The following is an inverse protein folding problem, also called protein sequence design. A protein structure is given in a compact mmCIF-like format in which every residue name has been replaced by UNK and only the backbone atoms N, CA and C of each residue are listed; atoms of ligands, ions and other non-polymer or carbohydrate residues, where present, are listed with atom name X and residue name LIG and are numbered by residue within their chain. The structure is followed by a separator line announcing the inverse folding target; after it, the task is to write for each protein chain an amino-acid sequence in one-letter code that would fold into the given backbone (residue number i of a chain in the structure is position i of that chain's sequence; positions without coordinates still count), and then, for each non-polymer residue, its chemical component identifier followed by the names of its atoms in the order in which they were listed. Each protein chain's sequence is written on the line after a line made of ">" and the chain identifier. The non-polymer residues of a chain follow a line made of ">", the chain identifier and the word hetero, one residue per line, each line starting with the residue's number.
data_IF_364660957091
#
_entry.id   IF_364660957091
#
_cell.length_a   1.000
_cell.length_b   1.000
_cell.length_c   1.000
_cell.angle_alpha   90.00
_cell.angle_beta   90.00
_cell.angle_gamma   90.00
#
_symmetry.space_group_name_H-M   'P 1'
#
loop_
_entity.id
_entity.type
_entity.pdbx_description
1 polymer ?
#
# COMPACT_ATOMS: atom_id res chain seq x y z
N UNK A 1 -23.50 -13.93 1.91
CA UNK A 1 -22.91 -14.65 2.81
C UNK A 1 -22.83 -13.94 4.38
N UNK A 2 -23.55 -14.91 4.79
CA UNK A 2 -23.80 -14.49 6.81
C UNK A 2 -22.31 -14.27 6.77
N UNK A 3 -21.52 -12.93 7.72
CA UNK A 3 -19.94 -12.97 7.83
C UNK A 3 -19.79 -13.99 9.09
N UNK A 4 -20.44 -14.97 9.47
CA UNK A 4 -20.07 -15.90 10.84
C UNK A 4 -19.97 -17.27 10.30
N UNK A 5 -20.47 -17.67 8.65
CA UNK A 5 -21.20 -19.54 8.27
C UNK A 5 -19.59 -19.39 7.73
N UNK A 6 -18.96 -20.49 8.23
CA UNK A 6 -17.41 -20.81 7.45
C UNK A 6 -18.15 -22.46 7.58
N UNK A 7 -17.19 -23.07 6.14
CA UNK A 7 -17.52 -24.48 6.00
C UNK A 7 -16.10 -25.14 6.29
N UNK A 8 -16.66 -26.02 6.97
CA UNK A 8 -14.82 -27.18 7.27
C UNK A 8 -14.68 -27.56 5.63
N UNK A 9 -13.44 -28.45 5.44
CA UNK A 9 -12.97 -29.13 4.58
C UNK A 9 -13.38 -29.57 4.30
N UNK A 10 -14.63 -30.20 3.86
CA UNK A 10 -15.74 -30.72 3.61
C UNK A 10 -16.72 -30.35 2.83
N UNK A 11 -16.78 -29.10 3.22
CA UNK A 11 -18.04 -28.43 3.10
C UNK A 11 -18.98 -28.34 3.75
N UNK A 12 -19.18 -28.86 4.91
CA UNK A 12 -19.76 -28.79 5.99
C UNK A 12 -19.90 -27.58 6.99
N UNK A 13 -21.05 -26.67 7.04
CA UNK A 13 -20.81 -26.12 7.87
C UNK A 13 -20.73 -26.08 9.02
N UNK A 14 -19.92 -25.27 9.93
CA UNK A 14 -19.31 -24.82 11.15
C UNK A 14 -20.65 -24.54 12.14
N UNK A 15 -21.28 -25.16 13.57
CA UNK A 15 -22.14 -24.78 14.04
C UNK A 15 -21.31 -24.08 15.39
N UNK A 16 -19.78 -23.67 15.37
CA UNK A 16 -18.96 -22.81 16.74
C UNK A 16 -18.93 -21.59 16.09
N UNK A 17 -18.74 -20.02 16.76
CA UNK A 17 -18.47 -18.73 16.14
C UNK A 17 -17.27 -18.58 16.05
N UNK A 18 -17.11 -18.51 14.49
CA UNK A 18 -15.51 -18.38 14.42
C UNK A 18 -15.21 -17.00 14.39
N UNK A 19 -14.01 -16.80 15.47
CA UNK A 19 -13.34 -16.09 15.77
C UNK A 19 -12.18 -15.18 14.90
N UNK A 20 -11.20 -16.51 14.26
CA UNK A 20 -10.07 -16.38 12.90
C UNK A 20 -10.41 -17.70 12.35
N UNK A 21 -9.63 -17.25 11.54
CA UNK A 21 -9.10 -17.96 10.05
C UNK A 21 -7.64 -17.82 9.45
N UNK A 22 -7.52 -18.85 9.46
CA UNK A 22 -5.93 -19.56 9.49
C UNK A 22 -5.93 -20.01 7.63
N UNK A 23 -4.07 -19.97 6.91
CA UNK A 23 -4.33 -19.96 5.97
C UNK A 23 -3.63 -21.27 5.96
N UNK A 24 -3.61 -22.93 5.23
CA UNK A 24 -3.00 -23.66 5.18
C UNK A 24 -1.98 -23.88 5.09
N UNK A 25 -0.74 -24.63 5.03
CA UNK A 25 0.57 -24.69 4.52
C UNK A 25 0.40 -24.75 3.31
N UNK A 26 1.05 -23.92 2.29
CA UNK A 26 1.89 -23.92 0.98
C UNK A 26 0.33 -22.44 0.71
N UNK A 27 -0.57 -21.88 1.31
CA UNK A 27 -1.56 -21.07 0.65
C UNK A 27 -1.24 -19.94 1.04
N UNK A 28 -0.24 -19.51 1.50
CA UNK A 28 0.08 -17.98 1.93
C UNK A 28 1.51 -17.41 0.93
N UNK A 29 1.91 -16.77 0.67
CA UNK A 29 3.03 -15.93 0.47
C UNK A 29 3.50 -14.88 1.04
N UNK A 30 4.77 -14.65 1.65
CA UNK A 30 4.81 -13.65 2.20
C UNK A 30 6.23 -13.15 1.60
N UNK A 31 6.06 -11.54 1.23
CA UNK A 31 7.18 -11.39 0.19
C UNK A 31 7.51 -9.82 0.41
N UNK A 32 8.88 -9.43 0.36
CA UNK A 32 9.63 -8.29 0.50
C UNK A 32 9.41 -7.75 -1.26
N UNK A 33 8.58 -6.83 -0.55
CA UNK A 33 7.98 -5.44 -1.26
C UNK A 33 8.88 -4.84 -2.19
N UNK A 34 10.03 -4.28 -1.07
CA UNK A 34 11.26 -3.28 -1.60
C UNK A 34 11.78 -4.14 -2.43
N UNK A 35 12.11 -5.14 -1.86
CA UNK A 35 13.03 -5.99 -2.82
C UNK A 35 12.47 -6.52 -4.06
N UNK A 36 11.18 -6.70 -4.28
CA UNK A 36 10.12 -7.00 -5.86
C UNK A 36 10.49 -5.56 -6.21
N UNK A 37 9.83 -4.33 -5.85
CA UNK A 37 10.13 -3.14 -6.40
C UNK A 37 11.85 -3.16 -6.94
N UNK A 38 12.60 -3.18 -6.22
CA UNK A 38 13.79 -2.88 -6.72
C UNK A 38 14.36 -3.72 -8.03
N UNK A 39 13.69 -5.16 -7.94
CA UNK A 39 14.16 -5.90 -8.90
C UNK A 39 13.37 -5.32 -10.40
N UNK A 40 11.80 -5.07 -9.96
CA UNK A 40 11.21 -4.69 -11.67
C UNK A 40 11.74 -3.59 -11.80
N UNK A 41 12.41 -2.08 -11.21
CA UNK A 41 13.38 -1.32 -11.66
C UNK A 41 14.55 -1.81 -12.27
N UNK A 42 15.26 -2.86 -11.68
CA UNK A 42 16.62 -3.27 -12.43
C UNK A 42 16.27 -3.87 -13.64
N UNK A 43 14.98 -4.73 -13.69
CA UNK A 43 14.79 -5.70 -14.72
C UNK A 43 14.47 -4.15 -16.27
N UNK A 44 13.44 -2.98 -15.91
CA UNK A 44 13.25 -2.10 -16.86
C UNK A 44 14.45 -1.79 -17.26
N UNK A 45 15.25 -1.40 -16.30
CA UNK A 45 16.89 -0.44 -16.70
C UNK A 45 17.19 -1.14 -17.72
N UNK A 46 17.26 -2.66 -17.73
CA UNK A 46 18.11 -3.76 -18.63
C UNK A 46 17.93 -4.21 -19.59
N UNK A 47 15.86 -3.94 -19.77
CA UNK A 47 15.71 -3.59 -21.04
C UNK A 47 15.77 -2.63 -21.67
N UNK A 48 15.29 -1.53 -21.35
CA UNK A 48 15.44 -0.41 -21.59
C UNK A 48 16.41 0.15 -22.05
N UNK A 49 17.77 0.07 -21.93
CA UNK A 49 19.13 0.52 -21.81
C UNK A 49 19.06 2.23 -21.73
N UNK A 50 19.68 2.90 -22.64
CA UNK A 50 19.81 4.75 -22.70
C UNK A 50 18.59 5.04 -22.62
N UNK A 51 17.59 4.11 -22.95
CA UNK A 51 16.31 4.99 -23.34
C UNK A 51 15.38 5.22 -21.79
N UNK A 52 15.65 4.72 -20.97
CA UNK A 52 14.88 4.76 -19.31
C UNK A 52 15.60 5.61 -18.32
N UNK A 53 15.50 6.26 -17.81
CA UNK A 53 16.27 7.30 -16.62
C UNK A 53 15.44 6.94 -15.50
N UNK A 54 16.01 6.85 -14.01
CA UNK A 54 15.24 6.89 -12.72
C UNK A 54 16.06 8.06 -12.23
N UNK A 55 15.17 9.22 -11.79
CA UNK A 55 15.37 10.06 -10.77
C UNK A 55 15.15 10.00 -9.13
N UNK A 56 16.23 9.48 -8.68
CA UNK A 56 15.63 9.48 -7.23
C UNK A 56 15.79 10.85 -6.42
N UNK A 57 15.03 11.13 -5.57
CA UNK A 57 15.23 12.56 -4.86
C UNK A 57 14.76 13.03 -5.67
N UNK A 58 13.79 12.83 -6.16
CA UNK A 58 13.14 14.16 -7.27
C UNK A 58 11.84 14.51 -7.10
N UNK A 59 11.65 15.10 -5.82
CA UNK A 59 10.10 15.49 -5.59
C UNK A 59 9.47 16.18 -6.69
N UNK A 60 8.41 15.41 -7.20
CA UNK A 60 7.70 16.43 -8.07
C UNK A 60 6.41 17.47 -7.42
N UNK A 61 7.17 18.87 -7.67
CA UNK A 61 6.38 19.76 -6.97
C UNK A 61 5.21 20.33 -7.63
N UNK A 62 5.16 20.22 -8.75
CA UNK A 62 4.45 20.88 -9.84
C UNK A 62 3.94 20.12 -11.10
N UNK A 63 2.42 20.36 -11.52
CA UNK A 63 2.47 19.71 -13.02
C UNK A 63 1.42 19.99 -13.64
N UNK A 64 1.95 20.86 -15.06
CA UNK A 64 0.82 21.78 -15.69
C UNK A 64 0.73 21.22 -17.23
N UNK A 65 -0.51 21.24 -17.76
CA UNK A 65 -0.21 21.17 -19.51
C UNK A 65 -0.06 22.18 -20.07
N UNK A 66 0.73 22.12 -20.93
CA UNK A 66 1.21 23.52 -22.20
C UNK A 66 1.27 23.29 -23.19
N UNK A 67 0.16 23.64 -23.86
CA UNK A 67 -0.07 22.55 -25.31
C UNK A 67 -0.52 21.18 -25.09
N UNK A 68 0.32 20.38 -26.15
CA UNK A 68 0.33 19.10 -26.37
C UNK A 68 1.25 18.56 -25.35
N UNK A 69 2.11 19.09 -24.50
CA UNK A 69 3.43 18.72 -23.71
C UNK A 69 2.53 18.44 -21.99
N UNK A 70 3.34 17.90 -21.26
CA UNK A 70 3.29 17.67 -20.00
C UNK A 70 4.35 18.78 -19.30
N UNK A 71 4.51 19.42 -18.19
CA UNK A 71 5.43 20.23 -17.44
C UNK A 71 5.61 20.11 -16.03
N UNK A 72 6.64 19.49 -16.12
CA UNK A 72 7.08 18.50 -14.39
C UNK A 72 7.94 19.38 -13.72
N UNK A 73 7.48 19.83 -12.84
CA UNK A 73 8.40 20.97 -11.97
C UNK A 73 9.35 19.24 -10.57
N UNK A 74 10.37 19.34 -10.70
CA UNK A 74 10.85 18.72 -10.07
C UNK A 74 11.16 19.84 -8.67
N UNK A 75 11.66 19.01 -7.49
CA UNK A 75 12.32 19.85 -6.48
C UNK A 75 12.04 21.54 -6.53
N UNK A 76 13.72 22.30 -6.29
CA UNK A 76 13.29 23.73 -6.38
C UNK A 76 13.58 24.03 -7.72
N UNK A 77 13.05 23.47 -8.95
CA UNK A 77 12.19 24.39 -10.60
C UNK A 77 13.14 23.59 -11.55
N UNK A 78 13.90 22.52 -11.64
CA UNK A 78 14.31 21.39 -13.15
C UNK A 78 12.46 21.54 -13.44
N UNK A 79 12.71 21.75 -14.45
CA UNK A 79 11.22 21.21 -15.73
C UNK A 79 11.42 19.82 -16.65
N UNK A 80 11.02 19.07 -16.13
CA UNK A 80 10.90 18.11 -17.13
C UNK A 80 9.37 17.76 -18.40
N UNK A 81 9.64 17.85 -19.33
CA UNK A 81 9.16 17.70 -20.74
C UNK A 81 8.40 16.48 -21.21
N UNK A 82 7.17 16.31 -20.82
CA UNK A 82 6.62 14.61 -21.18
C UNK A 82 5.47 14.84 -22.03
N UNK A 83 5.09 13.92 -23.24
CA UNK A 83 3.86 13.60 -23.94
C UNK A 83 2.90 12.96 -23.27
N UNK A 84 3.46 12.25 -22.36
CA UNK A 84 2.38 11.34 -21.21
C UNK A 84 3.13 11.37 -20.11
N UNK A 85 2.22 11.47 -18.98
CA UNK A 85 2.39 11.39 -17.75
C UNK A 85 1.53 10.50 -17.02
N UNK A 86 2.48 9.71 -16.09
CA UNK A 86 1.46 8.03 -15.26
C UNK A 86 1.81 8.76 -14.08
N UNK A 87 0.44 8.95 -13.59
CA UNK A 87 0.83 9.76 -11.63
C UNK A 87 1.08 8.03 -11.03
N UNK A 88 1.54 7.61 -10.27
CA UNK A 88 1.49 6.22 -9.34
C UNK A 88 2.37 6.68 -8.37
N UNK A 89 1.86 8.04 -7.50
CA UNK A 89 2.44 8.20 -6.36
C UNK A 89 1.64 7.96 -4.99
N UNK A 90 1.21 6.71 -5.26
CA UNK A 90 0.37 6.17 -3.73
C UNK A 90 -0.44 7.40 -3.18
N UNK A 91 -0.78 7.59 -2.34
CA UNK A 91 -1.19 8.33 -1.49
C UNK A 91 -1.56 9.82 -1.61
N UNK A 92 -0.39 10.31 -2.84
CA UNK A 92 -0.22 11.70 -2.94
C UNK A 92 -0.70 11.51 -4.59
N UNK A 93 -1.31 10.50 -5.10
CA UNK A 93 -1.82 10.59 -6.45
C UNK A 93 -2.77 11.77 -6.88
N UNK A 94 -3.93 11.45 -5.96
CA UNK A 94 -5.18 12.51 -6.06
C UNK A 94 -4.75 13.80 -5.70
N UNK A 95 -3.62 14.24 -4.97
CA UNK A 95 -3.22 15.38 -4.55
C UNK A 95 -2.77 16.05 -6.03
N UNK A 96 -1.67 15.46 -6.66
CA UNK A 96 -1.30 15.61 -8.09
C UNK A 96 -2.10 16.07 -9.11
N UNK A 97 -3.55 14.86 -8.99
CA UNK A 97 -4.60 15.32 -9.67
C UNK A 97 -5.50 16.58 -9.55
N UNK A 98 -5.60 16.54 -8.20
CA UNK A 98 -6.19 17.97 -8.34
C UNK A 98 -5.33 19.23 -8.28
N UNK A 99 -3.97 19.28 -8.49
CA UNK A 99 -3.67 20.12 -8.87
C UNK A 99 -3.60 20.36 -10.53
N UNK A 100 -3.66 19.35 -11.18
CA UNK A 100 -4.06 19.25 -13.03
C UNK A 100 -5.89 19.76 -13.13
N UNK A 101 -6.31 20.02 -11.84
CA UNK A 101 -7.98 20.12 -12.10
C UNK A 101 -9.19 19.13 -11.95
N UNK A 102 -8.06 17.90 -12.16
CA UNK A 102 -8.70 16.17 -12.20
C UNK A 102 -9.31 16.07 -10.45
N UNK A 103 -10.29 15.26 -11.03
CA UNK A 103 -11.02 14.76 -9.43
C UNK A 103 -11.46 15.27 -8.50
N UNK A 104 -11.41 17.14 -8.57
CA UNK A 104 -12.41 17.65 -7.54
C UNK A 104 -12.74 17.36 -6.24
N UNK A 105 -13.76 16.49 -7.03
CA UNK A 105 -15.44 15.75 -6.33
C UNK A 105 -14.96 14.54 -5.58
N UNK A 106 -13.44 14.51 -5.76
CA UNK A 106 -12.80 13.17 -4.77
C UNK A 106 -12.26 13.00 -3.81
N UNK A 107 -11.61 12.71 -2.63
CA UNK A 107 -11.08 12.93 -0.99
C UNK A 107 -10.93 11.62 -1.00
N UNK A 108 -9.33 11.62 -0.30
CA UNK A 108 -9.02 10.46 0.17
C UNK A 108 -9.07 10.38 1.22
N UNK A 109 -9.30 9.36 2.15
CA UNK A 109 -9.54 9.34 3.77
C UNK A 109 -8.25 8.27 4.31
N UNK A 110 -7.13 8.91 4.96
CA UNK A 110 -5.72 8.22 4.81
C UNK A 110 -6.22 7.35 6.17
N UNK A 111 -5.62 6.11 6.57
CA UNK A 111 -5.92 5.27 7.24
C UNK A 111 -4.29 4.95 7.68
N UNK A 112 -3.90 4.95 8.95
CA UNK A 112 -2.56 4.37 9.35
C UNK A 112 -2.73 3.14 9.82
N UNK A 113 -1.90 2.19 10.12
CA UNK A 113 -2.23 1.16 10.67
C UNK A 113 -0.72 1.05 11.38
N UNK A 114 -1.03 0.33 12.23
CA UNK A 114 0.52 0.06 13.08
C UNK A 114 0.55 -1.66 13.53
N UNK A 115 1.29 -2.23 13.30
CA UNK A 115 1.82 -3.54 14.04
C UNK A 115 2.88 -3.47 15.23
N UNK A 116 2.47 -4.96 15.75
CA UNK A 116 3.06 -5.10 16.76
C UNK A 116 3.81 -6.56 16.56
N UNK A 117 5.07 -6.46 17.29
CA UNK A 117 6.21 -7.54 16.85
C UNK A 117 6.39 -8.62 18.07
N UNK A 118 6.25 -10.01 17.87
CA UNK A 118 6.54 -10.89 18.59
C UNK A 118 7.97 -10.63 18.36
N UNK A 119 8.91 -11.16 19.54
CA UNK A 119 10.25 -11.29 19.83
C UNK A 119 10.46 -12.46 19.61
N UNK A 120 9.34 -13.77 19.26
CA UNK A 120 9.55 -14.77 18.04
C UNK A 120 8.49 -14.72 17.32
N UNK A 121 8.83 -16.15 16.52
CA UNK A 121 7.91 -16.76 15.43
C UNK A 121 6.58 -17.45 16.56
N UNK A 122 6.00 -17.12 16.36
CA UNK A 122 4.14 -17.72 16.81
C UNK A 122 3.07 -18.47 16.20
N UNK A 123 3.36 -18.22 15.08
CA UNK A 123 2.50 -18.10 13.34
C UNK A 123 3.20 -18.83 12.37
N UNK A 124 2.63 -20.14 12.16
CA UNK A 124 3.16 -20.50 10.34
C UNK A 124 2.97 -20.20 9.40
N UNK A 125 1.63 -19.51 9.30
CA UNK A 125 0.87 -18.87 7.96
C UNK A 125 0.19 -17.60 8.44
N UNK A 126 -0.50 -17.08 7.83
CA UNK A 126 -1.42 -15.75 7.90
C UNK A 126 -3.00 -16.52 9.14
N UNK A 127 -2.95 -15.59 9.96
CA UNK A 127 -4.13 -15.69 10.94
C UNK A 127 -5.05 -14.33 10.43
N UNK A 128 -6.15 -14.06 10.07
CA UNK A 128 -7.34 -13.39 10.14
C UNK A 128 -8.53 -13.72 11.10
N UNK A 129 -8.34 -12.47 12.02
CA UNK A 129 -9.78 -12.43 12.57
C UNK A 129 -11.29 -11.63 11.57
N UNK A 130 -12.35 -12.44 12.27
CA UNK A 130 -13.24 -12.06 11.84
C UNK A 130 -13.62 -10.62 11.24
N UNK A 131 -13.82 -10.03 10.32
CA UNK A 131 -14.12 -8.50 10.14
C UNK A 131 -14.89 -8.15 10.94
N UNK A 132 -14.87 -7.08 11.48
CA UNK A 132 -15.96 -5.90 12.53
C UNK A 132 -16.51 -4.92 11.15
N UNK A 133 -17.32 -4.93 11.21
CA UNK A 133 -18.62 -4.30 9.96
C UNK A 133 -18.32 -2.73 10.87
N UNK A 134 -18.16 -2.56 12.35
CA UNK A 134 -17.71 -0.93 12.65
C UNK A 134 -16.16 -0.86 12.26
N UNK A 135 -15.22 -1.19 11.59
CA UNK A 135 -14.14 -1.50 11.28
C UNK A 135 -13.86 -1.65 9.54
N UNK A 136 -14.49 -0.96 8.59
CA UNK A 136 -14.78 -1.78 7.48
C UNK A 136 -13.02 -1.91 6.42
N UNK A 137 -12.64 -0.99 6.76
CA UNK A 137 -10.84 -1.00 6.51
C UNK A 137 -9.64 -2.15 6.70
N UNK A 138 -9.71 -2.57 8.11
CA UNK A 138 -8.84 -3.01 8.63
C UNK A 138 -8.99 -4.19 9.26
N UNK A 139 -9.33 -5.75 8.90
CA UNK A 139 -9.52 -7.07 9.71
C UNK A 139 -7.90 -7.50 10.42
N UNK A 140 -7.62 -7.14 11.76
CA UNK A 140 -6.90 -7.45 12.56
C UNK A 140 -6.42 -8.35 12.16
N UNK A 141 -4.91 -9.12 11.66
CA UNK A 141 -4.19 -10.54 11.33
C UNK A 141 -2.74 -10.61 12.18
N UNK A 142 -2.79 -11.69 11.73
CA UNK A 142 -1.14 -11.62 12.80
C UNK A 142 -0.63 -12.93 11.36
N UNK A 143 0.76 -12.41 11.17
CA UNK A 143 1.99 -13.38 10.26
C UNK A 143 3.25 -13.09 10.25
N UNK A 144 4.11 -14.41 10.18
CA UNK A 144 5.41 -14.08 10.23
C UNK A 144 5.88 -13.07 9.18
N UNK A 145 7.19 -12.14 10.05
CA UNK A 145 7.59 -11.39 8.99
C UNK A 145 8.56 -11.73 8.44
N UNK A 146 9.05 -11.99 7.22
CA UNK A 146 10.50 -11.99 6.86
C UNK A 146 11.27 -11.38 6.76
N UNK A 147 11.56 -9.80 6.52
CA UNK A 147 11.95 -8.68 7.25
C UNK A 147 12.31 -8.65 8.63
N UNK A 148 11.76 -9.43 9.38
CA UNK A 148 11.73 -9.59 10.87
C UNK A 148 12.61 -10.92 11.08
N UNK A 149 13.11 -11.63 10.27
CA UNK A 149 13.33 -13.05 11.07
C UNK A 149 12.52 -14.21 11.12
N UNK A 150 11.14 -13.79 10.22
CA UNK A 150 10.20 -14.62 10.65
C UNK A 150 9.26 -14.35 12.22
N UNK A 151 9.77 -13.26 12.95
CA UNK A 151 9.06 -12.52 13.80
C UNK A 151 7.30 -12.59 13.75
N UNK A 152 6.64 -13.30 14.37
CA UNK A 152 5.23 -12.59 14.53
C UNK A 152 5.03 -11.61 14.80
N UNK A 153 4.17 -11.01 13.53
CA UNK A 153 3.92 -9.15 14.05
C UNK A 153 1.75 -9.81 13.88
N UNK A 154 1.42 -8.59 14.64
CA UNK A 154 0.04 -8.89 14.93
C UNK A 154 -0.26 -7.09 14.37
N UNK A 155 -1.95 -6.66 14.08
CA UNK A 155 -2.41 -5.70 13.38
C UNK A 155 -2.81 -6.21 12.06
N UNK A 156 -2.88 -4.46 11.46
CA UNK A 156 -2.99 -3.75 11.73
C UNK A 156 -3.89 -2.79 12.66
N UNK A 157 -3.19 -2.15 13.59
CA UNK A 157 -4.30 -1.02 14.01
C UNK A 157 -5.23 0.21 13.17
N UNK A 158 -5.85 0.71 13.60
CA UNK A 158 -6.70 2.02 12.04
C UNK A 158 -6.94 3.13 12.39
N UNK A 159 -6.26 3.85 12.39
CA UNK A 159 -5.70 5.37 12.91
C UNK A 159 -6.39 6.46 11.79
N UNK A 160 -7.39 7.12 11.78
CA UNK A 160 -7.37 8.19 10.72
C UNK A 160 -6.60 8.90 10.91
N UNK A 161 -6.04 9.42 10.03
CA UNK A 161 -4.98 11.16 10.41
C UNK A 161 -5.32 11.77 9.02
N UNK A 162 -5.09 13.06 9.92
CA UNK A 162 -5.72 14.37 8.63
C UNK A 162 -4.27 14.81 7.69
N UNK A 163 -3.51 13.60 6.79
CA UNK A 163 -2.33 13.59 5.95
C UNK A 163 -2.54 12.24 5.43
N UNK A 164 -1.62 12.51 4.31
CA UNK A 164 -1.46 11.62 3.69
C UNK A 164 -0.23 10.68 3.74
N UNK A 165 0.82 11.11 4.59
CA UNK A 165 1.56 10.62 5.05
C UNK A 165 1.93 10.48 6.06
N UNK A 166 1.81 9.17 7.30
CA UNK A 166 2.48 9.44 8.85
C UNK A 166 3.36 10.04 9.16
N UNK A 167 4.72 9.94 8.56
CA UNK A 167 6.31 10.34 9.20
C UNK A 167 6.68 11.01 8.62
N UNK A 168 5.60 12.17 7.40
CA UNK A 168 6.52 13.66 6.81
C UNK A 168 5.83 14.51 7.40
N UNK A 169 6.17 15.79 7.90
CA UNK A 169 6.20 16.77 8.15
C UNK A 169 4.11 17.10 8.07
N UNK A 170 4.14 18.20 7.91
CA UNK A 170 2.62 18.93 7.80
C UNK A 170 2.53 19.34 6.38
N UNK A 171 3.42 18.43 5.50
CA UNK A 171 3.36 19.58 4.12
C UNK A 171 2.30 18.67 3.22
N UNK A 172 1.48 17.44 3.75
CA UNK A 172 0.41 16.71 3.13
C UNK A 172 -0.64 16.93 4.12
N UNK A 173 -1.06 17.77 4.38
CA UNK A 173 -2.60 18.48 4.84
C UNK A 173 -3.30 18.74 3.32
N UNK A 174 -4.15 18.80 3.54
CA UNK A 174 -5.30 19.14 2.49
C UNK A 174 -5.75 20.33 3.23
#
# INVERSE_FOLDING_TARGET
>A
IEPNVVFDANGNERPENIIAIGTQNGQYTTMDFGGVANSLVQNALNLGGDGYEISLSSEVTDMKKVGDTFHIKINDGEVITANYVVVDAGAHSLFLAHKMGYGLHLSTLPVAGSFYFANKRLLNGKVYMVQNDKLPFAALHGDPDILANGNTRFGPTALVIPKLERFHGCSSFF
#
